data_IF_074812364904
#
_entry.id   IF_074812364904
#
_cell.length_a   1.000
_cell.length_b   1.000
_cell.length_c   1.000
_cell.angle_alpha   90.00
_cell.angle_beta   90.00
_cell.angle_gamma   90.00
#
_symmetry.space_group_name_H-M   'P 1'
#
loop_
_entity.id
_entity.type
_entity.pdbx_description
1 polymer ?
#
# COMPACT_ATOMS: atom_id res chain seq x y z
N UNK A 1 18.93 7.29 -28.12
CA UNK A 1 18.75 6.04 -28.21
C UNK A 1 17.46 4.99 -28.01
N UNK A 2 16.42 4.38 -28.59
CA UNK A 2 15.14 3.96 -28.14
C UNK A 2 15.23 2.75 -27.52
N UNK A 3 15.16 3.14 -25.92
CA UNK A 3 15.14 2.29 -24.96
C UNK A 3 13.85 1.50 -25.11
N UNK A 4 14.41 0.04 -25.13
CA UNK A 4 12.78 -0.81 -25.28
C UNK A 4 12.60 -1.00 -24.46
N UNK A 5 11.19 -1.12 -23.93
CA UNK A 5 10.30 -1.24 -22.97
C UNK A 5 10.91 -2.94 -22.15
N UNK A 6 11.12 -2.91 -20.99
CA UNK A 6 11.51 -3.93 -19.98
C UNK A 6 9.99 -4.41 -19.44
N UNK A 7 9.90 -5.43 -19.98
CA UNK A 7 8.75 -6.20 -19.60
C UNK A 7 8.50 -6.93 -18.21
N UNK A 8 9.96 -6.87 -17.46
CA UNK A 8 9.78 -7.62 -15.94
C UNK A 8 10.01 -6.39 -15.66
N UNK A 9 10.81 -5.26 -15.60
CA UNK A 9 10.52 -3.82 -15.35
C UNK A 9 8.96 -2.76 -14.83
N UNK A 10 7.78 -3.66 -16.08
CA UNK A 10 7.29 -3.10 -16.46
C UNK A 10 5.83 -3.69 -15.22
N UNK A 11 6.28 -5.25 -15.33
CA UNK A 11 5.43 -6.14 -13.99
C UNK A 11 5.67 -6.06 -12.66
N UNK A 12 7.31 -5.64 -12.86
CA UNK A 12 7.22 -5.03 -11.36
C UNK A 12 7.09 -3.91 -10.45
N UNK A 13 7.27 -3.03 -11.78
CA UNK A 13 6.33 -1.71 -11.21
C UNK A 13 5.04 -1.82 -11.10
N UNK A 14 3.90 -2.66 -11.67
CA UNK A 14 3.01 -2.77 -11.54
C UNK A 14 2.79 -3.05 -10.24
N UNK A 15 3.04 -4.54 -9.85
CA UNK A 15 2.79 -5.07 -8.67
C UNK A 15 3.11 -4.11 -7.43
N UNK A 16 4.26 -2.78 -7.40
CA UNK A 16 4.75 -2.59 -6.40
C UNK A 16 3.75 -1.37 -6.60
N UNK A 17 2.90 -0.67 -7.12
CA UNK A 17 1.79 0.36 -7.18
C UNK A 17 0.79 -0.01 -6.51
N UNK A 18 0.61 -1.62 -7.16
CA UNK A 18 -0.67 -2.47 -6.40
C UNK A 18 -0.68 -2.59 -5.30
N UNK A 19 0.43 -2.51 -4.37
CA UNK A 19 0.75 -2.75 -3.16
C UNK A 19 1.05 -1.84 -2.35
N UNK A 20 1.03 -0.60 -3.08
CA UNK A 20 0.90 0.92 -2.00
C UNK A 20 -0.56 1.16 -2.21
N UNK A 21 -1.02 0.92 -2.82
CA UNK A 21 -2.55 1.45 -3.36
C UNK A 21 -3.47 0.17 -2.03
N UNK A 22 -3.30 -1.08 -2.11
CA UNK A 22 -3.92 -1.94 -1.01
C UNK A 22 -3.51 -1.30 0.06
N UNK A 23 -2.21 -0.88 0.54
CA UNK A 23 -1.65 -0.56 1.58
C UNK A 23 -1.98 0.75 2.45
N UNK A 24 -2.24 1.75 1.50
CA UNK A 24 -2.97 2.93 1.30
C UNK A 24 -4.61 2.49 1.77
N UNK A 25 -5.16 1.57 1.11
CA UNK A 25 -6.55 1.28 1.90
C UNK A 25 -6.64 0.88 3.00
N UNK A 26 -5.52 -0.26 3.66
CA UNK A 26 -5.72 -0.97 4.90
C UNK A 26 -5.40 0.02 5.57
N UNK A 27 -4.20 1.07 5.28
CA UNK A 27 -3.90 2.38 6.27
C UNK A 27 -5.41 2.97 6.82
N UNK A 28 -6.00 3.34 5.81
CA UNK A 28 -7.38 4.40 5.57
C UNK A 28 -8.22 3.63 6.88
N UNK A 29 -8.35 2.22 6.43
CA UNK A 29 -9.82 1.43 7.21
C UNK A 29 -8.72 1.23 8.71
N UNK A 30 -7.61 0.97 8.72
CA UNK A 30 -7.17 0.90 10.02
C UNK A 30 -7.44 1.99 11.07
N UNK A 31 -6.91 3.30 10.31
CA UNK A 31 -7.41 4.70 10.99
C UNK A 31 -8.53 5.24 11.18
N UNK A 32 -9.46 4.73 10.09
CA UNK A 32 -10.80 4.73 10.62
C UNK A 32 -11.34 4.32 12.06
N UNK A 33 -11.10 3.11 11.70
CA UNK A 33 -11.70 2.19 12.58
C UNK A 33 -11.14 2.74 13.98
N UNK A 34 -9.80 3.13 14.07
CA UNK A 34 -9.59 3.49 15.41
C UNK A 34 -10.17 5.08 16.18
N UNK A 35 -10.27 5.37 14.45
CA UNK A 35 -10.42 7.17 15.25
C UNK A 35 -12.16 7.85 15.21
N UNK A 36 -12.54 5.97 14.73
CA UNK A 36 -14.47 5.73 15.21
C UNK A 36 -15.38 6.90 14.00
N UNK A 37 -14.38 6.79 12.97
CA UNK A 37 -15.18 8.31 12.09
C UNK A 37 -15.82 7.34 10.83
N UNK A 38 -15.99 5.89 11.49
CA UNK A 38 -16.40 5.25 10.54
C UNK A 38 -18.12 4.65 10.88
N UNK A 39 -19.09 5.28 10.83
CA UNK A 39 -20.64 5.70 11.34
C UNK A 39 -20.97 4.10 10.07
N UNK A 40 -22.54 3.69 10.99
CA UNK A 40 -23.55 2.82 9.96
C UNK A 40 -24.31 4.10 8.70
N UNK A 41 -23.86 5.00 9.08
CA UNK A 41 -24.54 6.41 8.07
C UNK A 41 -23.63 6.39 6.41
N UNK A 42 -22.73 5.72 6.53
CA UNK A 42 -21.72 5.29 5.63
C UNK A 42 -21.91 5.18 4.41
N UNK A 43 -22.04 5.55 3.18
CA UNK A 43 -22.39 5.39 2.09
C UNK A 43 -21.02 4.74 1.13
N UNK A 44 -20.98 3.35 1.53
CA UNK A 44 -19.52 2.52 0.59
C UNK A 44 -19.45 1.20 0.52
N UNK A 45 -18.32 0.67 -0.21
CA UNK A 45 -17.98 -0.90 0.41
C UNK A 45 -17.75 -1.29 2.21
N UNK A 46 -18.55 -2.21 2.61
CA UNK A 46 -17.89 -2.53 4.05
C UNK A 46 -16.68 -2.40 4.23
N UNK A 47 -16.21 -1.58 4.94
CA UNK A 47 -14.85 -1.83 5.80
C UNK A 47 -14.77 -2.58 6.33
N UNK A 48 -13.31 -3.57 6.19
CA UNK A 48 -13.09 -4.40 7.05
C UNK A 48 -12.66 -4.16 8.44
N UNK A 49 -12.38 -3.12 8.85
CA UNK A 49 -12.42 -2.26 10.49
C UNK A 49 -14.00 -2.22 11.21
N UNK A 50 -14.95 -2.02 10.30
CA UNK A 50 -16.11 -2.20 10.62
C UNK A 50 -16.67 -3.31 10.63
N UNK A 51 -16.50 -3.88 9.96
CA UNK A 51 -17.14 -5.54 9.32
C UNK A 51 -17.62 -6.20 11.40
N UNK A 52 -16.66 -6.23 11.72
CA UNK A 52 -16.10 -7.01 13.35
C UNK A 52 -15.48 -8.36 12.95
N UNK A 53 -15.67 -8.72 11.88
CA UNK A 53 -14.85 -10.42 11.40
C UNK A 53 -13.48 -9.53 11.31
N UNK A 54 -12.87 -9.15 11.41
CA UNK A 54 -11.14 -8.53 11.17
C UNK A 54 -10.95 -7.69 12.61
N UNK A 55 -10.02 -7.81 13.54
CA UNK A 55 -8.95 -7.34 14.91
C UNK A 55 -8.37 -6.04 13.91
N UNK A 56 -8.75 -4.87 14.89
CA UNK A 56 -7.15 -4.15 15.19
C UNK A 56 -6.10 -4.50 14.49
N UNK A 57 -5.80 -5.74 15.24
CA UNK A 57 -4.50 -5.53 15.27
C UNK A 57 -3.77 -6.54 14.35
N UNK A 58 -4.66 -7.46 13.65
CA UNK A 58 -4.93 -7.95 11.94
C UNK A 58 -4.99 -6.98 10.94
N UNK A 59 -6.10 -6.12 11.55
CA UNK A 59 -5.97 -5.15 9.85
C UNK A 59 -4.13 -4.10 9.78
N UNK A 60 -3.78 -3.95 11.30
CA UNK A 60 -2.06 -3.46 11.43
C UNK A 60 -1.15 -4.54 10.69
N UNK A 61 -1.35 -5.41 11.06
CA UNK A 61 -0.49 -6.41 10.10
C UNK A 61 -0.74 -6.57 8.57
N UNK A 62 -1.94 -6.71 7.80
CA UNK A 62 -2.42 -6.81 6.70
C UNK A 62 -1.73 -5.36 6.21
N UNK A 63 -1.88 -4.36 6.47
CA UNK A 63 -1.08 -3.15 6.17
C UNK A 63 -0.16 -2.84 6.10
N UNK A 64 0.45 -3.49 7.13
CA UNK A 64 2.20 -3.56 7.63
C UNK A 64 2.83 -4.53 6.38
N UNK A 65 2.16 -5.68 6.16
CA UNK A 65 2.73 -6.77 5.62
C UNK A 65 2.48 -6.41 3.67
N UNK A 66 1.87 -5.64 3.22
CA UNK A 66 1.48 -5.26 2.22
C UNK A 66 2.53 -4.41 1.75
N UNK A 67 2.59 -3.51 2.54
CA UNK A 67 3.79 -2.46 2.57
C UNK A 67 4.92 -3.17 2.81
N UNK A 68 5.51 -4.15 3.16
CA UNK A 68 6.71 -4.69 3.08
C UNK A 68 6.91 -5.36 1.60
N UNK A 69 5.71 -6.01 1.52
CA UNK A 69 6.21 -6.95 0.31
C UNK A 69 6.07 -6.04 -1.15
N UNK A 70 5.16 -4.86 -1.08
CA UNK A 70 5.86 -3.25 -2.26
C UNK A 70 6.98 -3.16 -1.79
N UNK A 71 7.75 -3.01 -0.62
CA UNK A 71 8.80 -2.71 -0.24
C UNK A 71 10.17 -4.21 -0.86
N UNK A 72 10.09 -5.16 -0.89
CA UNK A 72 10.52 -6.17 -1.66
C UNK A 72 10.42 -5.97 -2.61
N UNK A 73 9.40 -5.76 -3.77
CA UNK A 73 9.58 -5.48 -5.07
C UNK A 73 10.21 -4.12 -5.63
N UNK A 74 10.12 -2.82 -4.60
CA UNK A 74 10.76 -2.25 -5.02
C UNK A 74 12.20 -1.83 -5.17
N UNK A 75 13.09 -3.44 -4.35
CA UNK A 75 14.25 -3.35 -4.05
C UNK A 75 15.26 -3.96 -5.44
N UNK A 76 14.58 -4.37 -6.00
CA UNK A 76 15.10 -4.13 -7.55
C UNK A 76 14.52 -3.21 -8.38
N UNK A 77 13.96 -2.38 -8.42
CA UNK A 77 13.51 -1.03 -9.22
C UNK A 77 14.23 -0.27 -8.35
N UNK A 78 14.85 -0.13 -7.35
CA UNK A 78 16.12 0.89 -6.73
C UNK A 78 17.52 0.07 -7.54
N UNK A 79 17.56 -0.77 -7.62
CA UNK A 79 18.90 -1.71 -8.00
C UNK A 79 18.94 -1.05 -9.31
N UNK A 80 17.93 -1.05 -10.14
CA UNK A 80 17.66 -0.78 -11.41
C UNK A 80 17.59 0.56 -12.13
N UNK A 81 16.82 1.39 -10.96
CA UNK A 81 16.65 2.81 -11.35
C UNK A 81 17.18 3.86 -10.25
N UNK A 82 17.54 3.57 -9.35
CA UNK A 82 18.86 4.10 -8.30
C UNK A 82 17.97 4.52 -7.40
N UNK A 83 18.13 5.45 -6.44
CA UNK A 83 18.09 5.72 -4.81
C UNK A 83 16.55 6.46 -5.15
N UNK A 84 16.82 7.41 -6.04
CA UNK A 84 14.83 7.82 -6.08
C UNK A 84 13.90 7.32 -6.44
N UNK A 85 13.97 6.31 -6.21
CA UNK A 85 12.86 5.31 -6.42
C UNK A 85 12.77 4.62 -4.94
N UNK A 86 13.79 4.57 -4.01
CA UNK A 86 13.26 4.21 -2.67
C UNK A 86 12.95 5.94 -1.95
N UNK A 87 13.31 6.50 -2.37
CA UNK A 87 12.98 7.89 -1.53
C UNK A 87 10.71 8.23 -2.05
N UNK A 88 10.71 8.21 -3.54
CA UNK A 88 9.12 7.83 -4.05
C UNK A 88 8.58 6.52 -2.88
N UNK A 89 8.93 5.81 -2.54
CA UNK A 89 8.61 4.10 -2.29
C UNK A 89 8.07 5.10 -0.94
N UNK A 90 9.26 5.51 0.01
CA UNK A 90 8.80 5.95 1.31
C UNK A 90 7.95 7.09 1.75
N UNK A 91 7.65 8.11 0.68
CA UNK A 91 6.98 9.55 0.45
C UNK A 91 5.70 8.39 0.39
N UNK A 92 5.53 7.49 -0.27
CA UNK A 92 4.34 6.92 -0.39
C UNK A 92 3.54 6.27 0.29
N UNK A 93 4.37 5.21 1.29
CA UNK A 93 3.93 4.82 2.47
C UNK A 93 3.92 5.91 3.46
N UNK A 94 4.96 6.94 3.37
CA UNK A 94 3.97 7.85 4.85
C UNK A 94 2.81 9.01 3.90
N UNK A 95 3.01 9.05 3.16
CA UNK A 95 1.49 9.53 2.68
C UNK A 95 0.43 8.71 2.49
N UNK A 96 0.45 7.41 2.62
CA UNK A 96 -0.78 6.50 2.23
C UNK A 96 -0.71 6.40 4.33
N UNK A 97 -0.30 6.45 5.07
CA UNK A 97 -0.19 6.11 6.34
C UNK A 97 -1.23 7.31 7.02
N UNK A 98 -0.64 8.36 6.55
CA UNK A 98 -0.81 9.73 7.80
C UNK A 98 -1.95 10.75 6.95
#
# INVERSE_FOLDING_TARGET
>A
MSQKPNIVVFFITLFCALFIQMGTNLANDYYDCIQGRDTLLRKGPVRLGQSGLVSKTSLFWMMASTFFVGFLLSLFLIFRGGPIILVMYALAVVLGVF
#
